data_IF_408680303774
#
_entry.id   IF_408680303774
#
_cell.length_a   1.000
_cell.length_b   1.000
_cell.length_c   1.000
_cell.angle_alpha   90.00
_cell.angle_beta   90.00
_cell.angle_gamma   90.00
#
_symmetry.space_group_name_H-M   'P 1'
#
loop_
_entity.id
_entity.type
_entity.pdbx_description
1 polymer ?
#
# COMPACT_ATOMS: atom_id res chain seq x y z
N UNK A 1 -16.55 -11.08 -25.44
CA UNK A 1 -16.50 -9.81 -25.22
C UNK A 1 -16.39 -9.86 -23.38
N UNK A 2 -15.87 -9.22 -22.81
CA UNK A 2 -16.04 -8.80 -21.58
C UNK A 2 -15.25 -7.60 -20.99
N UNK A 3 -16.08 -6.92 -20.23
CA UNK A 3 -15.75 -5.43 -19.46
C UNK A 3 -14.24 -5.32 -19.09
N UNK A 4 -13.34 -6.62 -19.00
CA UNK A 4 -12.11 -6.29 -18.52
C UNK A 4 -10.68 -6.51 -20.17
N UNK A 5 -11.49 -6.77 -21.06
CA UNK A 5 -10.46 -6.66 -22.11
C UNK A 5 -9.76 -4.70 -22.20
N UNK A 6 -8.53 -5.43 -22.79
CA UNK A 6 -7.98 -4.14 -22.79
C UNK A 6 -6.87 -4.02 -21.78
N UNK A 7 -7.37 -4.13 -20.51
CA UNK A 7 -6.11 -3.91 -19.78
C UNK A 7 -4.70 -4.84 -19.91
N UNK A 8 -3.79 -4.24 -19.73
CA UNK A 8 -2.43 -4.86 -19.72
C UNK A 8 -1.92 -5.83 -18.59
N UNK A 9 -1.50 -6.75 -19.24
CA UNK A 9 -0.88 -7.68 -17.98
C UNK A 9 0.38 -6.99 -17.32
N UNK A 10 1.12 -6.39 -18.20
CA UNK A 10 2.64 -5.87 -18.24
C UNK A 10 2.53 -4.69 -17.49
N UNK A 11 1.39 -4.59 -17.17
CA UNK A 11 1.49 -3.09 -15.95
C UNK A 11 2.34 -3.15 -14.41
N UNK A 12 2.45 -2.25 -13.56
CA UNK A 12 2.72 -1.94 -12.60
C UNK A 12 1.35 -3.03 -11.87
N UNK A 13 1.81 -3.93 -10.60
CA UNK A 13 0.25 -4.77 -10.23
C UNK A 13 -0.27 -3.82 -9.29
N UNK A 14 0.08 -2.81 -8.51
CA UNK A 14 -1.12 -2.09 -8.16
C UNK A 14 -2.11 -1.08 -9.52
N UNK A 15 -1.76 -0.95 -9.97
CA UNK A 15 -2.22 -0.02 -11.41
C UNK A 15 -2.83 -1.26 -12.09
N UNK A 16 -2.38 -2.19 -12.23
CA UNK A 16 -3.43 -3.21 -13.14
C UNK A 16 -4.38 -3.69 -12.19
N UNK A 17 -4.25 -4.24 -11.10
CA UNK A 17 -5.49 -4.06 -10.02
C UNK A 17 -6.25 -2.80 -9.81
N UNK A 18 -5.91 -1.35 -9.79
CA UNK A 18 -7.11 -0.34 -10.33
C UNK A 18 -8.03 -0.61 -11.54
N UNK A 19 -7.10 -0.88 -12.36
CA UNK A 19 -7.88 -0.47 -13.64
C UNK A 19 -8.75 -1.56 -13.79
N UNK A 20 -8.64 -2.94 -13.47
CA UNK A 20 -9.32 -4.14 -13.02
C UNK A 20 -10.19 -3.76 -12.53
N UNK A 21 -10.37 -2.79 -11.62
CA UNK A 21 -11.80 -2.74 -10.20
C UNK A 21 -12.27 -1.73 -10.68
N UNK A 22 -11.88 -1.04 -11.47
CA UNK A 22 -12.58 0.21 -12.48
C UNK A 22 -13.82 -0.39 -13.53
N UNK A 23 -13.17 -1.12 -14.45
CA UNK A 23 -13.72 -2.35 -15.41
C UNK A 23 -14.95 -2.55 -14.65
N UNK A 24 -14.56 -3.58 -13.65
CA UNK A 24 -15.69 -3.92 -12.92
C UNK A 24 -16.46 -3.80 -12.61
N UNK A 25 -16.01 -2.09 -11.85
CA UNK A 25 -17.12 -1.39 -10.86
C UNK A 25 -18.19 -0.52 -12.15
N UNK A 26 -17.57 -0.51 -13.24
CA UNK A 26 -18.40 0.27 -14.28
C UNK A 26 -19.61 -0.31 -14.61
N UNK A 27 -19.49 -2.13 -14.32
CA UNK A 27 -21.02 -2.67 -14.66
C UNK A 27 -21.64 -3.08 -13.53
N UNK A 28 -21.10 -1.96 -12.36
CA UNK A 28 -22.33 -2.32 -11.32
C UNK A 28 -21.67 -3.25 -10.38
N UNK A 29 -20.80 -4.06 -10.86
CA UNK A 29 -20.18 -4.80 -9.36
C UNK A 29 -18.83 -3.73 -8.69
N UNK A 30 -19.51 -3.34 -7.50
CA UNK A 30 -19.11 -2.46 -6.81
C UNK A 30 -19.60 -1.90 -5.18
N UNK A 31 -18.87 -1.61 -4.49
CA UNK A 31 -19.41 -1.27 -2.82
C UNK A 31 -19.83 0.21 -3.21
N UNK A 32 -21.29 0.14 -2.48
CA UNK A 32 -22.23 1.61 -2.65
C UNK A 32 -21.47 2.93 -2.13
N UNK A 33 -20.50 2.45 -1.14
CA UNK A 33 -19.12 3.63 -0.68
C UNK A 33 -17.89 3.00 0.08
N UNK A 34 -17.25 4.59 0.32
CA UNK A 34 -16.04 3.30 0.99
C UNK A 34 -16.01 2.86 1.95
N UNK A 35 -16.78 3.26 2.80
CA UNK A 35 -17.16 2.45 4.18
C UNK A 35 -17.09 0.51 4.03
N UNK A 36 -18.40 0.17 2.79
CA UNK A 36 -18.26 -0.96 2.97
C UNK A 36 -17.01 -1.43 2.00
N UNK A 37 -15.92 -0.54 1.18
CA UNK A 37 -14.80 -1.09 0.71
C UNK A 37 -13.81 -1.04 1.88
N UNK A 38 -13.63 -0.39 2.86
CA UNK A 38 -13.35 -0.08 4.07
C UNK A 38 -13.27 -1.54 5.11
N UNK A 39 -14.96 -1.58 5.34
CA UNK A 39 -15.07 -2.89 5.90
C UNK A 39 -14.39 -4.37 4.98
N UNK A 40 -14.63 -4.45 3.90
CA UNK A 40 -13.87 -5.51 3.24
C UNK A 40 -12.18 -5.58 3.56
N UNK A 41 -11.45 -4.68 3.98
CA UNK A 41 -9.99 -4.65 4.23
C UNK A 41 -9.72 -4.89 5.49
N UNK A 42 -10.55 -4.89 6.31
CA UNK A 42 -10.77 -5.41 8.00
C UNK A 42 -11.34 -7.18 7.63
N UNK A 43 -11.94 -7.43 6.84
CA UNK A 43 -12.16 -8.78 6.58
C UNK A 43 -11.34 -9.34 6.28
N UNK A 44 -10.50 -8.88 5.39
CA UNK A 44 -9.31 -9.44 4.66
C UNK A 44 -8.03 -9.67 5.64
N UNK A 45 -7.78 -8.42 6.27
CA UNK A 45 -7.06 -8.53 7.62
C UNK A 45 -6.98 -9.63 8.39
N UNK A 46 -8.58 -9.92 9.11
CA UNK A 46 -8.97 -11.26 9.55
C UNK A 46 -8.48 -12.53 9.18
N UNK A 47 -8.58 -12.50 7.69
CA UNK A 47 -8.57 -13.80 7.07
C UNK A 47 -6.95 -13.93 6.63
N UNK A 48 -5.98 -13.12 6.65
CA UNK A 48 -4.56 -13.56 7.14
C UNK A 48 -4.45 -13.37 8.26
N UNK A 49 -4.93 -13.29 9.74
CA UNK A 49 -4.69 -13.81 10.79
C UNK A 49 -4.51 -14.84 10.97
N UNK A 50 -5.95 -15.77 10.50
CA UNK A 50 -6.52 -16.99 10.71
C UNK A 50 -5.36 -17.69 9.71
N UNK A 51 -4.50 -17.45 8.31
CA UNK A 51 -4.35 -18.26 7.64
C UNK A 51 -2.96 -18.98 8.23
N UNK A 52 -2.74 -20.13 8.23
CA UNK A 52 -1.88 -20.84 9.00
C UNK A 52 -0.40 -21.62 7.93
N UNK A 53 -0.88 -21.51 6.88
CA UNK A 53 0.11 -21.94 5.92
C UNK A 53 1.04 -20.74 5.21
N UNK A 54 2.02 -20.82 4.57
CA UNK A 54 2.53 -20.00 3.43
C UNK A 54 1.50 -19.58 2.40
N UNK A 55 1.26 -20.96 1.98
CA UNK A 55 0.43 -20.35 0.86
C UNK A 55 -1.25 -20.14 0.92
N UNK A 56 -1.28 -20.04 1.86
CA UNK A 56 -2.66 -19.33 2.49
C UNK A 56 -2.47 -17.76 2.93
N UNK A 57 -1.14 -17.53 3.54
CA UNK A 57 -0.93 -16.37 3.82
C UNK A 57 -0.65 -15.59 2.42
N UNK A 58 0.27 -16.02 2.09
CA UNK A 58 0.22 -15.56 0.60
C UNK A 58 -1.16 -14.91 -0.23
N UNK A 59 -2.07 -16.39 -0.23
CA UNK A 59 -3.34 -16.17 -0.91
C UNK A 59 -3.95 -14.50 -0.22
N UNK A 60 -4.18 -14.35 1.19
CA UNK A 60 -4.48 -13.69 1.75
C UNK A 60 -4.00 -12.67 2.03
N UNK A 61 -2.98 -12.03 1.42
CA UNK A 61 -2.14 -10.69 1.67
C UNK A 61 -2.32 -10.91 0.69
N UNK A 62 -2.48 -11.11 -0.77
CA UNK A 62 -2.85 -10.98 -2.58
C UNK A 62 -4.49 -9.97 -2.12
N UNK A 63 -5.64 -10.71 -1.22
CA UNK A 63 -6.41 -10.31 -1.17
C UNK A 63 -6.89 -8.93 -0.34
N UNK A 64 -6.10 -8.97 0.24
CA UNK A 64 -5.92 -7.58 1.30
C UNK A 64 -5.14 -6.77 0.67
N UNK A 65 -3.75 -6.80 -0.66
CA UNK A 65 -3.46 -6.04 -1.31
C UNK A 65 -4.64 -5.34 -2.00
N UNK A 66 -5.19 -6.19 -2.97
CA UNK A 66 -6.59 -5.89 -3.94
C UNK A 66 -7.51 -5.19 -3.14
N UNK A 67 -8.50 -5.72 -1.91
CA UNK A 67 -8.74 -4.75 -1.32
C UNK A 67 -8.46 -3.28 -0.94
N UNK A 68 -7.26 -2.95 -0.39
CA UNK A 68 -6.30 -1.52 -0.15
C UNK A 68 -6.85 -1.09 -1.77
N UNK A 69 -6.55 -1.58 -2.82
CA UNK A 69 -6.56 -0.88 -4.27
C UNK A 69 -8.17 -0.09 -4.40
N UNK A 70 -9.28 -1.36 -3.83
CA UNK A 70 -10.38 -1.05 -3.70
C UNK A 70 -11.00 0.02 -2.88
N UNK A 71 -10.58 -0.14 -1.86
CA UNK A 71 -10.51 1.06 -0.90
C UNK A 71 -10.59 2.88 -1.12
N UNK A 72 -9.01 2.75 -1.70
CA UNK A 72 -7.85 3.75 -2.56
C UNK A 72 -9.38 4.27 -3.49
N UNK A 73 -9.45 3.38 -4.30
CA UNK A 73 -10.53 3.98 -5.32
C UNK A 73 -11.70 4.32 -5.28
N UNK A 74 -12.33 3.72 -4.51
CA UNK A 74 -13.40 5.01 -3.33
C UNK A 74 -13.68 6.02 -2.76
N UNK A 75 -11.82 5.98 -2.78
CA UNK A 75 -11.09 7.63 -1.66
C UNK A 75 -11.28 8.11 -2.76
N UNK A 76 -11.06 7.94 -4.50
CA UNK A 76 -10.70 8.80 -5.16
C UNK A 76 -9.14 8.72 -5.22
N UNK A 77 -8.09 7.54 -4.57
CA UNK A 77 -6.62 7.91 -4.64
C UNK A 77 -6.46 7.00 -5.83
N UNK A 78 -5.15 7.24 -6.81
CA UNK A 78 -5.11 6.23 -7.35
C UNK A 78 -3.77 5.56 -6.74
N UNK A 79 -3.82 4.12 -6.00
CA UNK A 79 -2.83 3.17 -5.27
C UNK A 79 -1.60 2.93 -6.18
N UNK A 80 -1.14 2.91 -7.33
CA UNK A 80 0.42 3.03 -7.44
C UNK A 80 1.25 4.41 -6.98
N UNK A 81 0.35 5.86 -7.40
CA UNK A 81 0.91 6.51 -7.09
C UNK A 81 1.34 6.98 -5.62
N UNK A 82 0.19 6.49 -4.78
CA UNK A 82 0.12 6.80 -3.39
C UNK A 82 1.32 5.84 -2.83
N UNK A 83 1.66 4.79 -3.51
CA UNK A 83 2.38 3.93 -3.21
C UNK A 83 3.61 4.52 -3.45
N UNK A 84 3.77 4.89 -4.24
CA UNK A 84 5.41 5.46 -4.67
C UNK A 84 5.50 6.92 -4.06
N UNK A 85 4.78 7.87 -3.80
CA UNK A 85 5.07 8.30 -2.87
C UNK A 85 5.35 8.15 -1.35
N UNK A 86 4.67 6.97 -0.89
CA UNK A 86 4.71 6.67 0.29
C UNK A 86 6.86 6.10 0.37
N UNK A 87 6.87 4.97 -0.42
CA UNK A 87 8.39 4.52 -0.83
C UNK A 87 9.27 5.94 -0.85
N UNK A 88 9.07 7.01 -1.89
CA UNK A 88 9.92 8.09 -1.87
C UNK A 88 10.11 8.72 -0.47
N UNK A 89 9.02 8.85 0.48
CA UNK A 89 9.12 9.39 1.82
C UNK A 89 10.35 8.60 2.64
N UNK A 90 9.44 7.56 2.93
CA UNK A 90 10.77 6.41 3.52
C UNK A 90 11.72 6.66 3.15
N UNK A 91 12.42 6.54 1.62
CA UNK A 91 13.82 6.85 1.23
C UNK A 91 14.19 7.76 1.50
N UNK A 92 13.75 8.67 1.59
CA UNK A 92 14.44 10.15 1.92
C UNK A 92 14.95 10.21 3.21
N UNK A 93 13.83 9.70 3.94
CA UNK A 93 14.30 10.13 5.39
C UNK A 93 14.89 8.63 6.06
N UNK A 94 15.19 7.95 5.51
CA UNK A 94 16.20 6.30 5.76
C UNK A 94 17.45 7.47 5.18
N UNK A 95 17.80 7.65 3.94
CA UNK A 95 18.93 8.48 3.33
C UNK A 95 19.49 9.27 4.71
N UNK A 96 18.49 10.04 4.75
CA UNK A 96 19.05 11.12 6.15
C UNK A 96 19.26 10.95 7.13
N UNK A 97 19.08 10.04 7.41
CA UNK A 97 19.23 8.90 8.78
C UNK A 97 20.85 8.23 8.72
N UNK A 98 20.90 7.57 7.79
CA UNK A 98 22.30 7.21 7.33
C UNK A 98 23.34 8.47 7.54
N UNK A 99 22.84 9.65 6.82
CA UNK A 99 23.53 10.66 6.50
C UNK A 99 24.07 11.24 8.03
N UNK A 100 22.82 11.21 8.34
CA UNK A 100 23.18 12.06 10.10
C UNK A 100 24.26 10.99 11.11
N UNK A 101 24.09 9.84 10.86
CA UNK A 101 24.40 8.74 11.83
C UNK A 101 25.95 8.89 10.83
N UNK A 102 25.92 8.36 9.64
CA UNK A 102 27.47 8.46 9.27
C UNK A 102 27.96 7.40 9.16
N UNK A 103 28.71 6.87 9.11
CA UNK A 103 29.62 5.38 9.26
C UNK A 103 29.57 4.87 9.97
N UNK A 104 28.67 4.90 11.65
CA UNK A 104 27.98 4.12 12.63
C UNK A 104 26.35 3.80 12.78
N UNK A 105 25.74 3.99 11.11
CA UNK A 105 24.60 3.39 11.42
C UNK A 105 24.71 2.22 11.48
N UNK A 106 25.34 1.67 10.67
CA UNK A 106 24.69 -0.32 11.35
C UNK A 106 24.85 -0.40 12.37
N UNK A 107 25.62 0.30 13.37
CA UNK A 107 26.22 -0.07 14.61
C UNK A 107 25.05 0.22 15.64
N UNK A 108 24.01 0.89 15.14
CA UNK A 108 23.11 1.78 16.42
C UNK A 108 21.88 0.25 16.62
N UNK A 109 21.67 0.63 17.94
CA UNK A 109 20.20 -0.27 18.50
C UNK A 109 19.14 -0.25 17.36
N UNK A 110 18.18 -0.96 17.41
CA UNK A 110 16.92 -0.81 16.67
C UNK A 110 16.09 0.45 17.57
N UNK A 111 16.05 0.85 18.50
CA UNK A 111 15.75 1.66 19.60
C UNK A 111 16.68 3.35 18.93
N UNK A 112 17.55 3.35 18.86
CA UNK A 112 18.51 4.54 18.90
C UNK A 112 18.45 4.84 17.36
N UNK A 113 17.90 3.72 16.46
CA UNK A 113 17.46 3.63 15.04
C UNK A 113 16.01 4.41 15.20
N UNK A 114 15.19 4.10 15.92
CA UNK A 114 13.76 4.41 15.80
C UNK A 114 13.95 5.86 16.70
N UNK A 115 14.28 6.67 17.64
CA UNK A 115 14.76 7.69 18.16
C UNK A 115 15.05 8.94 16.72
N UNK A 116 16.21 8.29 16.20
CA UNK A 116 16.23 8.73 14.94
C UNK A 116 15.92 9.25 13.78
N UNK A 117 14.89 8.43 13.77
CA UNK A 117 13.98 7.92 12.53
C UNK A 117 12.30 9.20 13.13
N UNK A 118 12.08 9.26 14.31
CA UNK A 118 11.56 10.09 15.01
C UNK A 118 11.70 11.43 14.72
N UNK A 119 12.91 11.92 14.75
CA UNK A 119 13.42 13.41 14.66
C UNK A 119 13.53 13.68 13.31
N UNK A 120 13.82 12.83 12.47
CA UNK A 120 13.43 12.61 10.84
C UNK A 120 12.63 12.93 10.32
N UNK A 121 11.54 12.46 11.02
CA UNK A 121 9.99 12.66 10.39
C UNK A 121 9.65 13.82 11.03
N UNK A 122 9.94 14.23 12.32
CA UNK A 122 9.34 15.54 12.94
C UNK A 122 9.97 16.47 12.13
N UNK A 123 10.91 16.72 10.89
CA UNK A 123 11.60 17.62 10.63
C UNK A 123 11.08 17.56 8.81
N UNK A 124 10.59 16.49 8.62
CA UNK A 124 10.03 16.15 7.25
C UNK A 124 8.65 16.88 7.27
N UNK A 125 8.16 17.75 5.86
CA UNK A 125 6.64 18.08 6.20
C UNK A 125 6.02 17.02 5.12
N UNK A 126 4.97 16.73 5.58
CA UNK A 126 4.26 15.64 4.89
C UNK A 126 4.08 15.95 3.73
N UNK A 127 3.98 15.35 2.37
CA UNK A 127 3.59 15.96 1.11
C UNK A 127 2.29 16.03 0.75
N UNK A 128 2.19 17.30 0.14
CA UNK A 128 0.62 17.75 -0.18
C UNK A 128 0.15 16.91 -1.19
N UNK A 129 -0.70 15.69 -1.36
CA UNK A 129 -1.02 15.24 -2.40
C UNK A 129 -1.89 15.79 -3.12
#
# INVERSE_FOLDING_TARGET
VSALDGIREEQPALLRANAISHRAAATGFDWDDAAGARAKVIEELAEVDAATTLAEQTDEIGDLLFALVNWARKLGIEPEGALHQATSKFEGRFRAMEQEAGAGFPALTLDQMEQLWQAIKGRTPTPIA
#
